data_IF_297852733684
#
_entry.id   IF_297852733684
#
_cell.length_a   1.000
_cell.length_b   1.000
_cell.length_c   1.000
_cell.angle_alpha   90.00
_cell.angle_beta   90.00
_cell.angle_gamma   90.00
#
_symmetry.space_group_name_H-M   'P 1'
#
loop_
_entity.id
_entity.type
_entity.pdbx_description
1 polymer ?
#
# COMPACT_ATOMS: atom_id res chain seq x y z
N UNK A 1 23.99 13.80 8.05
CA UNK A 1 23.04 12.90 8.32
C UNK A 1 21.96 11.92 7.31
N UNK A 2 22.31 10.49 7.52
CA UNK A 2 21.19 9.73 6.72
C UNK A 2 20.14 9.48 7.57
N UNK A 3 18.80 9.82 7.11
CA UNK A 3 17.67 9.25 7.93
C UNK A 3 16.82 8.65 6.75
N UNK A 4 16.15 7.54 7.44
CA UNK A 4 15.32 6.32 6.61
C UNK A 4 13.62 6.98 7.21
N UNK A 5 12.71 7.17 6.42
CA UNK A 5 11.73 6.76 7.28
C UNK A 5 10.48 5.63 7.02
N UNK A 6 9.66 5.71 7.71
CA UNK A 6 9.45 4.25 7.62
C UNK A 6 7.84 4.12 7.60
N UNK A 7 7.25 4.13 6.63
CA UNK A 7 5.82 4.02 6.79
C UNK A 7 5.05 2.75 6.84
N UNK A 8 5.06 2.32 8.57
CA UNK A 8 4.63 0.90 8.91
C UNK A 8 2.67 0.65 9.12
N UNK A 9 2.70 -0.12 8.26
CA UNK A 9 0.74 -0.39 7.81
C UNK A 9 0.54 -1.07 6.62
N UNK A 10 -0.67 -2.31 6.65
CA UNK A 10 -1.28 -2.51 5.54
C UNK A 10 -1.36 -1.58 4.94
N UNK A 11 -2.03 -2.06 3.33
CA UNK A 11 -2.40 -1.38 1.96
C UNK A 11 -4.28 -1.66 2.87
N UNK A 12 -5.31 -2.84 1.72
CA UNK A 12 -6.30 -3.10 2.68
C UNK A 12 -6.22 -4.01 4.07
N UNK A 13 -7.05 -3.39 5.29
CA UNK A 13 -6.56 -3.80 6.45
C UNK A 13 -8.36 -4.15 6.90
N UNK A 14 -8.68 -5.57 6.00
CA UNK A 14 -10.57 -6.04 6.68
C UNK A 14 -9.73 -7.73 6.80
N UNK A 15 -9.89 -7.96 8.39
CA UNK A 15 -9.69 -9.12 8.82
C UNK A 15 -10.39 -10.22 8.34
N UNK A 16 -10.12 -11.48 7.98
CA UNK A 16 -10.92 -12.50 7.67
C UNK A 16 -11.64 -13.20 9.21
N UNK A 17 -13.22 -13.18 8.82
CA UNK A 17 -13.59 -13.95 10.17
C UNK A 17 -12.63 -15.35 10.65
N UNK A 18 -11.96 -15.68 12.33
CA UNK A 18 -11.14 -16.40 12.37
C UNK A 18 -11.93 -17.56 12.13
N UNK A 19 -12.98 -18.14 11.83
CA UNK A 19 -13.79 -19.29 11.49
C UNK A 19 -13.77 -19.88 10.29
N UNK A 20 -13.05 -18.36 9.00
CA UNK A 20 -13.18 -18.42 7.86
C UNK A 20 -12.04 -19.46 7.17
N UNK A 21 -12.49 -20.55 6.06
CA UNK A 21 -11.57 -20.98 5.56
C UNK A 21 -10.80 -19.86 4.44
N UNK A 22 -9.76 -19.93 4.28
CA UNK A 22 -9.34 -19.50 3.26
C UNK A 22 -9.65 -20.33 2.12
N UNK A 23 -9.75 -19.21 0.90
CA UNK A 23 -9.76 -19.77 -0.02
C UNK A 23 -8.66 -19.95 -1.02
N UNK A 24 -7.45 -20.06 -0.82
CA UNK A 24 -6.44 -20.73 -0.92
C UNK A 24 -5.72 -21.51 0.27
N UNK A 25 -5.01 -22.66 -0.12
CA UNK A 25 -4.04 -23.45 0.84
C UNK A 25 -2.96 -22.79 1.50
N UNK A 26 -2.47 -22.16 0.71
CA UNK A 26 -1.56 -21.35 1.47
C UNK A 26 -2.01 -19.70 2.09
N UNK A 27 -1.74 -19.90 3.28
CA UNK A 27 -2.15 -18.58 4.14
C UNK A 27 -1.93 -17.27 3.48
N UNK A 28 -0.66 -17.08 3.11
CA UNK A 28 -0.40 -15.94 2.69
C UNK A 28 -0.19 -15.25 1.28
N UNK A 29 -1.07 -16.38 0.85
CA UNK A 29 -1.10 -16.51 -1.20
C UNK A 29 -1.86 -15.52 -1.23
N UNK A 30 -1.92 -14.08 -2.47
CA UNK A 30 -2.73 -12.85 -2.04
C UNK A 30 -4.65 -12.92 -2.32
N UNK A 31 -4.92 -14.21 -2.73
CA UNK A 31 -5.98 -14.87 -3.05
C UNK A 31 -7.07 -14.59 -1.97
N UNK A 32 -6.36 -15.25 -0.76
CA UNK A 32 -6.77 -15.15 0.74
C UNK A 32 -7.15 -13.22 1.08
N UNK A 33 -6.56 -12.13 0.42
CA UNK A 33 -7.06 -11.10 1.12
C UNK A 33 -8.79 -11.00 1.07
N UNK A 34 -9.40 -10.38 2.16
CA UNK A 34 -10.35 -10.30 2.04
C UNK A 34 -11.34 -10.13 1.21
N UNK A 35 -11.08 -9.55 -0.04
CA UNK A 35 -12.34 -9.30 -0.90
C UNK A 35 -11.35 -9.21 -2.24
N UNK A 36 -12.31 -9.53 -3.48
CA UNK A 36 -11.17 -9.27 -4.82
C UNK A 36 -11.24 -8.07 -4.94
N UNK A 37 -11.88 -6.86 -4.53
CA UNK A 37 -12.04 -5.66 -4.61
C UNK A 37 -10.87 -4.81 -3.74
N UNK A 38 -10.73 -5.50 -2.59
CA UNK A 38 -8.74 -5.05 -2.03
C UNK A 38 -8.53 -5.59 -2.38
N UNK A 39 -7.71 -6.42 -3.11
CA UNK A 39 -6.97 -6.95 -3.77
C UNK A 39 -6.44 -6.45 -5.35
N UNK A 40 -7.17 -5.84 -5.99
CA UNK A 40 -7.05 -5.62 -6.95
C UNK A 40 -6.75 -3.94 -6.87
N UNK A 41 -7.50 -3.18 -5.72
CA UNK A 41 -7.51 -1.76 -5.40
C UNK A 41 -5.86 -1.50 -4.49
N UNK A 42 -5.40 -2.49 -4.44
CA UNK A 42 -4.10 -2.67 -3.57
C UNK A 42 -3.13 -3.04 -4.87
N UNK A 43 -3.33 -3.75 -5.87
CA UNK A 43 -2.43 -3.98 -6.90
C UNK A 43 -2.49 -2.68 -7.79
N UNK A 44 -3.55 -1.94 -7.86
CA UNK A 44 -3.57 -0.64 -8.59
C UNK A 44 -2.64 0.85 -7.91
N UNK A 45 -2.78 0.32 -6.54
CA UNK A 45 -1.96 1.22 -5.59
C UNK A 45 -0.64 1.44 -5.96
N UNK A 46 0.11 -0.05 -5.73
CA UNK A 46 1.04 -0.84 -5.94
C UNK A 46 1.60 0.00 -7.38
N UNK A 47 0.95 -0.52 -8.58
CA UNK A 47 1.26 0.04 -9.65
C UNK A 47 1.84 1.42 -9.65
N UNK A 48 0.97 2.39 -9.00
CA UNK A 48 1.08 3.54 -8.87
C UNK A 48 2.15 4.26 -8.21
N UNK A 49 2.61 3.36 -7.24
CA UNK A 49 3.65 3.58 -6.33
C UNK A 49 5.04 3.52 -7.06
N UNK A 50 4.99 2.49 -7.96
CA UNK A 50 6.56 2.02 -9.02
C UNK A 50 6.67 2.99 -9.47
N UNK A 51 5.39 3.62 -10.33
CA UNK A 51 5.46 4.61 -11.34
C UNK A 51 5.71 6.06 -10.64
N UNK A 52 5.75 6.32 -9.43
CA UNK A 52 6.14 7.51 -8.63
C UNK A 52 5.02 8.82 -8.93
N UNK A 53 3.70 8.09 -9.14
CA UNK A 53 2.27 8.59 -9.63
C UNK A 53 1.78 9.39 -8.18
N UNK A 54 2.73 9.21 -7.00
CA UNK A 54 1.69 9.70 -5.88
C UNK A 54 0.76 10.92 -5.80
N UNK A 55 0.76 12.14 -6.99
CA UNK A 55 -0.37 12.56 -6.84
C UNK A 55 -1.88 11.89 -7.34
N UNK A 56 -1.74 11.34 -8.58
CA UNK A 56 -2.80 10.48 -8.82
C UNK A 56 -3.60 9.48 -7.36
N UNK A 57 -2.52 8.90 -6.59
CA UNK A 57 -2.89 8.25 -5.52
C UNK A 57 -3.95 9.12 -4.42
N UNK A 58 -2.58 10.12 -4.21
CA UNK A 58 -3.78 11.61 -3.28
C UNK A 58 -5.16 11.42 -4.04
N UNK A 59 -5.15 12.05 -5.05
CA UNK A 59 -6.20 12.52 -5.87
C UNK A 59 -7.26 11.32 -5.67
N UNK A 60 -7.02 10.07 -5.65
CA UNK A 60 -8.39 9.21 -5.27
C UNK A 60 -8.55 8.48 -4.01
N UNK A 61 -7.29 9.50 -2.66
CA UNK A 61 -7.80 9.06 -1.76
C UNK A 61 -9.51 9.37 -1.15
N UNK A 62 -10.14 10.32 -1.56
CA UNK A 62 -11.10 10.75 -1.06
C UNK A 62 -12.79 9.97 -1.63
N UNK A 63 -11.94 9.44 -2.91
CA UNK A 63 -13.13 9.20 -3.94
C UNK A 63 -12.95 6.89 -3.59
N UNK A 64 -11.35 6.61 -4.00
CA UNK A 64 -11.55 5.17 -4.01
C UNK A 64 -11.36 4.80 -2.69
N UNK A 65 -9.31 5.32 -1.75
CA UNK A 65 -9.01 4.93 -0.93
C UNK A 65 -10.11 5.22 0.44
N UNK A 66 -10.73 5.71 0.21
CA UNK A 66 -11.23 6.27 1.23
C UNK A 66 -12.24 5.10 1.41
N UNK A 67 -13.03 5.08 0.84
CA UNK A 67 -13.66 3.36 0.68
C UNK A 67 -13.20 2.39 1.24
N UNK A 68 -11.87 1.98 0.77
CA UNK A 68 -11.20 1.06 1.11
C UNK A 68 -10.69 0.73 2.85
N UNK A 69 -10.32 -0.24 3.61
CA UNK A 69 -10.43 -0.50 4.90
C UNK A 69 -9.20 -0.50 5.02
N UNK A 70 -8.13 0.32 4.84
CA UNK A 70 -6.79 1.01 4.39
C UNK A 70 -6.27 0.75 6.17
N UNK A 71 -5.13 0.66 6.51
CA UNK A 71 -4.59 0.60 7.98
C UNK A 71 -4.50 1.99 8.24
N UNK A 72 -5.22 1.92 9.08
CA UNK A 72 -5.51 4.19 9.79
C UNK A 72 -5.73 4.66 8.84
N UNK A 73 -6.97 4.23 7.80
CA UNK A 73 -7.09 4.74 6.56
C UNK A 73 -5.78 5.76 5.79
N UNK A 74 -4.85 4.79 5.67
CA UNK A 74 -3.48 5.07 4.87
C UNK A 74 -3.06 6.11 5.35
N UNK A 75 -2.98 6.56 6.71
CA UNK A 75 -2.10 7.39 7.55
C UNK A 75 -0.88 7.25 7.60
N UNK A 76 -0.37 6.00 7.38
CA UNK A 76 1.35 5.86 7.41
C UNK A 76 1.57 6.29 6.21
N UNK A 77 1.04 5.81 5.11
CA UNK A 77 1.44 6.22 3.80
C UNK A 77 1.73 8.18 3.67
N UNK A 78 0.09 8.34 3.88
CA UNK A 78 -0.12 9.80 3.70
C UNK A 78 0.91 10.61 4.71
N UNK A 79 1.73 10.27 5.79
CA UNK A 79 2.65 11.00 6.58
C UNK A 79 3.97 10.77 5.80
N UNK A 80 4.20 9.78 5.37
CA UNK A 80 5.74 9.74 5.01
C UNK A 80 5.16 10.71 3.58
N UNK A 81 4.36 10.26 2.61
CA UNK A 81 4.64 11.12 1.18
C UNK A 81 4.41 12.43 1.77
N UNK A 82 3.25 13.13 2.78
CA UNK A 82 3.92 14.54 2.66
C UNK A 82 5.49 15.25 3.28
N UNK A 83 5.94 14.29 3.79
CA UNK A 83 7.64 14.63 4.26
C UNK A 83 8.27 14.52 3.44
N UNK A 84 8.14 13.77 2.08
CA UNK A 84 8.86 13.76 0.89
C UNK A 84 7.84 15.19 -0.04
N UNK A 85 7.21 15.65 0.02
CA UNK A 85 6.70 16.78 -0.71
C UNK A 85 5.39 16.59 -1.55
N UNK A 86 4.37 15.28 -0.40
CA UNK A 86 3.01 15.57 -1.09
C UNK A 86 2.65 15.17 -2.61
N UNK A 87 1.88 15.88 -3.52
CA UNK A 87 1.24 15.76 -4.52
C UNK A 87 2.83 16.16 -5.31
N UNK A 88 4.01 16.43 -4.93
CA UNK A 88 5.31 17.26 -5.69
C UNK A 88 6.42 16.37 -5.73
N UNK A 89 6.11 15.01 -5.09
CA UNK A 89 7.03 13.99 -4.67
C UNK A 89 6.79 12.85 -5.87
N UNK A 90 7.58 12.77 -6.50
CA UNK A 90 7.84 11.82 -7.65
C UNK A 90 8.72 10.38 -7.33
N UNK A 91 9.04 10.40 -6.37
CA UNK A 91 10.08 9.10 -6.39
C UNK A 91 8.99 7.88 -6.29
N UNK A 92 9.92 6.70 -7.33
CA UNK A 92 9.40 5.29 -7.78
C UNK A 92 9.34 4.75 -6.75
N UNK A 93 8.39 3.60 -6.52
CA UNK A 93 8.77 2.58 -5.95
C UNK A 93 9.27 1.13 -6.29
N UNK A 94 10.01 0.57 -5.46
CA UNK A 94 10.80 -0.44 -5.54
C UNK A 94 10.14 -1.68 -4.81
N UNK A 95 9.29 -2.78 -4.92
CA UNK A 95 8.95 -3.89 -4.58
C UNK A 95 10.58 -4.57 -4.30
N UNK A 96 10.05 -4.54 -2.60
CA UNK A 96 11.25 -5.76 -1.71
C UNK A 96 10.88 -6.77 -1.58
N UNK A 97 9.06 -7.19 -1.75
CA UNK A 97 8.55 -8.53 -1.24
C UNK A 97 7.24 -8.53 -2.61
N UNK A 98 7.08 -9.73 -2.26
CA UNK A 98 5.82 -10.05 -3.00
C UNK A 98 4.43 -9.52 -2.63
N UNK A 99 3.25 -9.44 -3.09
CA UNK A 99 2.11 -8.83 -2.33
C UNK A 99 1.38 -10.26 -1.79
N UNK A 100 1.36 -10.09 -0.28
CA UNK A 100 0.74 -11.04 0.20
C UNK A 100 -0.18 -10.90 1.01
N UNK A 101 -1.34 -12.01 1.82
CA UNK A 101 -1.93 -11.96 2.57
C UNK A 101 -1.20 -12.12 3.84
N UNK A 102 -2.30 -11.56 5.10
CA UNK A 102 -1.93 -11.77 6.33
C UNK A 102 -3.27 -11.20 7.09
N UNK A 103 -4.16 -12.50 7.06
CA UNK A 103 -5.21 -13.00 8.21
C UNK A 103 -6.02 -11.55 7.06
N UNK A 104 -6.20 -11.48 6.07
CA UNK A 104 -7.24 -10.94 4.79
C UNK A 104 -6.38 -9.94 4.73
N UNK A 105 -5.68 -9.33 5.38
CA UNK A 105 -5.32 -7.86 5.00
C UNK A 105 -3.89 -8.10 3.74
N UNK A 106 -3.69 -6.85 3.25
CA UNK A 106 -2.93 -6.82 1.97
C UNK A 106 -1.33 -5.71 1.84
N UNK A 107 -0.45 -6.46 2.09
CA UNK A 107 0.73 -6.01 2.76
C UNK A 107 1.89 -6.79 1.39
N UNK A 108 2.74 -5.47 1.41
CA UNK A 108 3.83 -5.57 0.54
C UNK A 108 4.87 -4.75 1.31
N UNK A 109 5.78 -4.71 0.87
CA UNK A 109 7.36 -3.74 1.35
C UNK A 109 7.85 -3.32 0.22
N UNK A 110 7.97 -2.03 0.05
CA UNK A 110 8.13 -0.58 -1.06
C UNK A 110 9.02 -0.12 -0.79
N UNK A 111 10.43 -0.01 -1.32
CA UNK A 111 11.67 1.19 -1.33
C UNK A 111 11.08 2.57 -1.88
N UNK A 112 11.31 3.23 -1.67
CA UNK A 112 11.59 4.79 -2.27
C UNK A 112 12.95 5.45 -1.67
N UNK A 113 13.83 5.26 -3.01
CA UNK A 113 14.77 5.84 -3.28
C UNK A 113 14.84 7.54 -3.62
N UNK A 114 14.68 8.51 -2.57
CA UNK A 114 14.10 10.06 -2.61
C UNK A 114 15.13 10.85 -3.04
N UNK A 115 16.67 10.09 -2.96
CA UNK A 115 17.77 10.90 -3.80
C UNK A 115 17.91 10.84 -4.95
N UNK A 116 17.16 10.10 -5.87
CA UNK A 116 17.16 10.29 -7.13
C UNK A 116 16.13 11.46 -7.29
N UNK A 117 14.98 11.81 -7.07
CA UNK A 117 14.11 13.12 -7.14
C UNK A 117 15.02 14.80 -7.57
N UNK A 118 15.93 14.81 -7.01
CA UNK A 118 16.94 16.15 -7.09
C UNK A 118 17.35 15.99 -9.12
N UNK A 119 16.59 16.64 -9.33
CA UNK A 119 17.24 17.26 -10.89
C UNK A 119 17.75 18.41 -10.78
#
# INVERSE_FOLDING_TARGET
>A
RKVVLLASGALSHKFRNINAVPPHPRIYHPDNVSSDFNRESDYRAIALLEQGKHKDILRQFDQEYRRLPWEAWGAHYLQMIGALGGSECTAKGTALSEYENAHGTGNIHIWFDVSQQHS
#
